data_IF_559686405908
#
_entry.id   IF_559686405908
#
_cell.length_a   1.000
_cell.length_b   1.000
_cell.length_c   1.000
_cell.angle_alpha   90.00
_cell.angle_beta   90.00
_cell.angle_gamma   90.00
#
_symmetry.space_group_name_H-M   'P 1'
#
loop_
_entity.id
_entity.type
_entity.pdbx_description
1 polymer ?
#
# COMPACT_ATOMS: atom_id res chain seq x y z
N UNK A 1 -12.54 6.43 5.01
CA UNK A 1 -13.26 5.92 6.09
C UNK A 1 -12.41 6.21 7.35
N UNK A 2 -13.59 6.70 8.06
CA UNK A 2 -12.98 6.93 9.75
C UNK A 2 -12.46 5.68 10.75
N UNK A 3 -11.41 5.65 11.11
CA UNK A 3 -10.68 4.64 11.77
C UNK A 3 -10.33 3.88 11.02
N UNK A 4 -9.46 3.78 9.59
CA UNK A 4 -8.62 2.93 8.97
C UNK A 4 -6.79 3.43 8.84
N UNK A 5 -6.91 4.26 9.74
CA UNK A 5 -5.59 4.51 9.18
C UNK A 5 -4.43 3.79 9.74
N UNK A 6 -5.07 2.76 10.48
CA UNK A 6 -3.94 1.71 11.13
C UNK A 6 -3.51 0.31 9.78
N UNK A 7 -4.26 0.61 8.81
CA UNK A 7 -4.14 -0.07 7.55
C UNK A 7 -2.93 0.57 6.61
N UNK A 8 -2.29 1.55 6.63
CA UNK A 8 -1.42 1.76 6.15
C UNK A 8 -0.25 1.94 6.93
N UNK A 9 -0.44 1.31 7.71
CA UNK A 9 1.13 1.15 9.27
C UNK A 9 2.13 -0.04 8.26
N UNK A 10 3.36 0.44 8.85
CA UNK A 10 4.56 -0.38 7.88
C UNK A 10 5.13 -1.14 8.95
N UNK A 11 5.46 -1.93 8.44
CA UNK A 11 6.25 -3.31 9.67
C UNK A 11 7.70 -2.76 9.74
N UNK A 12 8.51 -3.14 10.69
CA UNK A 12 10.18 -3.14 10.34
C UNK A 12 10.39 -4.70 10.13
N UNK A 13 11.84 -4.97 9.69
CA UNK A 13 12.04 -5.64 8.82
C UNK A 13 12.32 -7.11 10.42
N UNK A 14 12.19 -6.49 11.55
CA UNK A 14 12.11 -7.60 12.46
C UNK A 14 11.17 -8.42 12.68
N UNK A 15 10.25 -7.85 12.03
CA UNK A 15 8.47 -8.67 11.32
C UNK A 15 8.31 -9.10 10.12
N UNK A 16 9.26 -8.61 8.99
CA UNK A 16 8.89 -9.22 7.67
C UNK A 16 10.41 -9.09 6.99
N UNK A 17 10.48 -10.21 6.46
CA UNK A 17 11.36 -10.47 5.39
C UNK A 17 11.25 -10.07 3.70
N UNK A 18 12.00 -9.13 3.07
CA UNK A 18 11.60 -9.34 1.71
C UNK A 18 11.90 -10.07 0.39
N UNK A 19 12.73 -11.42 1.35
CA UNK A 19 13.35 -12.22 0.03
C UNK A 19 13.23 -12.25 -1.52
N UNK A 20 14.49 -10.72 -0.68
CA UNK A 20 15.38 -10.63 -1.91
C UNK A 20 13.83 -9.58 -3.50
N UNK A 21 12.85 -10.04 -2.99
CA UNK A 21 11.56 -9.60 -4.44
C UNK A 21 11.49 -7.53 -3.92
N UNK A 22 11.69 -7.42 -5.47
CA UNK A 22 10.74 -5.91 -5.19
C UNK A 22 9.48 -5.65 -4.79
N UNK A 23 8.94 -4.60 -4.93
CA UNK A 23 7.91 -4.03 -4.80
C UNK A 23 6.88 -4.34 -5.92
N UNK A 24 6.13 -4.58 -5.97
CA UNK A 24 5.02 -5.40 -7.11
C UNK A 24 4.30 -4.49 -7.27
N UNK A 25 4.03 -3.47 -7.91
CA UNK A 25 2.57 -2.65 -7.72
C UNK A 25 1.14 -3.35 -7.96
N UNK A 26 1.30 -4.06 -8.85
CA UNK A 26 0.29 -5.32 -9.77
C UNK A 26 0.20 -6.84 -8.25
N UNK A 27 0.90 -6.14 -7.38
CA UNK A 27 0.35 -7.77 -6.60
C UNK A 27 -1.04 -8.08 -6.33
N UNK A 28 -1.47 -9.68 -5.98
CA UNK A 28 -2.51 -8.94 -5.38
C UNK A 28 -3.23 -8.94 -4.02
N UNK A 29 -1.56 -9.03 -3.49
CA UNK A 29 -1.53 -8.07 -1.77
C UNK A 29 -1.74 -6.30 -1.94
N UNK A 30 -1.40 -6.13 -2.94
CA UNK A 30 -1.40 -4.75 -3.52
C UNK A 30 -2.77 -3.46 -3.17
N UNK A 31 -2.91 -3.03 -2.40
CA UNK A 31 -4.56 -2.46 -1.88
C UNK A 31 -4.71 -1.54 -3.15
N UNK A 32 -5.64 -0.94 -4.04
CA UNK A 32 -6.34 -0.31 -5.11
C UNK A 32 -5.60 1.27 -4.81
N UNK A 33 -5.80 2.64 -5.50
CA UNK A 33 -5.98 3.77 -5.30
C UNK A 33 -6.65 4.12 -4.40
N UNK A 34 -7.90 3.62 -4.08
CA UNK A 34 -8.71 4.22 -3.25
C UNK A 34 -9.01 3.53 -1.95
N UNK A 35 -8.09 2.76 -1.85
CA UNK A 35 -8.52 1.98 -0.73
C UNK A 35 -8.80 2.79 1.00
N UNK A 36 -9.73 2.05 1.32
CA UNK A 36 -10.21 3.18 2.94
C UNK A 36 -10.29 4.31 2.55
N UNK A 37 -10.16 5.23 1.28
CA UNK A 37 -11.02 6.61 1.27
C UNK A 37 -12.37 6.88 1.84
N UNK A 38 -12.64 8.24 2.26
CA UNK A 38 -13.70 8.84 2.77
C UNK A 38 -14.14 9.46 1.68
N UNK A 39 -13.98 10.01 0.79
CA UNK A 39 -13.86 11.30 -0.16
C UNK A 39 -13.32 11.36 -1.63
N UNK A 40 -13.52 9.80 -2.27
CA UNK A 40 -13.71 9.45 -3.84
C UNK A 40 -12.25 9.86 -3.70
N UNK A 41 -11.55 10.32 -3.46
CA UNK A 41 -9.86 11.03 -3.52
C UNK A 41 -8.74 9.56 -3.26
N UNK A 42 -7.77 9.62 -3.97
CA UNK A 42 -6.77 8.80 -3.86
C UNK A 42 -5.98 8.31 -2.63
N UNK A 43 -5.99 7.05 -1.68
CA UNK A 43 -4.95 7.47 -0.50
C UNK A 43 -3.80 6.93 -1.34
N UNK A 44 -3.74 5.92 -2.22
CA UNK A 44 -2.43 5.17 -2.16
C UNK A 44 -1.88 6.09 -3.63
N UNK A 45 -0.70 6.49 -3.96
CA UNK A 45 0.02 7.93 -5.14
C UNK A 45 1.11 6.16 -5.77
N UNK A 46 1.11 6.24 -6.18
CA UNK A 46 2.40 5.33 -7.41
C UNK A 46 3.30 6.68 -7.30
N UNK A 47 4.74 6.54 -6.42
CA UNK A 47 5.91 7.56 -7.07
C UNK A 47 6.45 7.40 -8.36
N UNK A 48 6.65 6.24 -8.86
CA UNK A 48 7.21 5.34 -9.83
C UNK A 48 6.08 4.87 -10.84
N UNK A 49 5.28 5.65 -12.06
CA UNK A 49 4.36 4.84 -12.66
C UNK A 49 4.80 3.64 -13.75
N UNK A 50 5.20 2.42 -13.43
CA UNK A 50 5.64 1.35 -14.24
C UNK A 50 6.81 1.59 -15.87
N UNK A 51 7.58 1.45 -15.73
CA UNK A 51 8.04 1.57 -17.31
C UNK A 51 7.48 0.44 -17.90
#
# INVERSE_FOLDING_TARGET
>A
MKGADDQFEKYGLNVLDHLDEPYDYSSIMHYGPYAFSDNGKRTIVARKVND
#
